data_IF_625874293801
#
_entry.id   IF_625874293801
#
_cell.length_a   1.000
_cell.length_b   1.000
_cell.length_c   1.000
_cell.angle_alpha   90.00
_cell.angle_beta   90.00
_cell.angle_gamma   90.00
#
_symmetry.space_group_name_H-M   'P 1'
#
loop_
_entity.id
_entity.type
_entity.pdbx_description
1 polymer ?
#
# COMPACT_ATOMS: atom_id res chain seq x y z
N UNK A 1 -0.08 67.42 1.37
CA UNK A 1 -0.11 65.91 1.69
C UNK A 1 0.36 66.33 3.43
N UNK A 2 -0.77 66.40 4.19
CA UNK A 2 -0.65 66.19 5.94
C UNK A 2 -0.48 64.87 6.60
N UNK A 3 0.17 65.53 7.83
CA UNK A 3 0.11 64.30 8.51
C UNK A 3 -0.79 63.14 9.14
N UNK A 4 -1.98 63.47 8.61
CA UNK A 4 -3.07 62.55 8.72
C UNK A 4 -3.32 61.30 7.40
N UNK A 5 -2.49 61.49 6.16
CA UNK A 5 -2.28 60.98 5.09
C UNK A 5 -1.29 59.99 5.24
N UNK A 6 -0.60 60.17 6.20
CA UNK A 6 0.63 59.23 6.38
C UNK A 6 0.23 58.53 7.16
N UNK A 7 -0.50 58.79 8.55
CA UNK A 7 -1.29 57.57 9.43
C UNK A 7 -2.28 56.62 8.70
N UNK A 8 -3.03 56.91 8.01
CA UNK A 8 -4.06 56.39 7.18
C UNK A 8 -3.47 55.17 6.36
N UNK A 9 -2.29 55.73 5.38
CA UNK A 9 -1.42 54.71 4.69
C UNK A 9 -0.41 53.64 5.22
N UNK A 10 -0.27 54.03 6.86
CA UNK A 10 0.71 52.56 7.47
C UNK A 10 -0.56 52.06 7.89
N UNK A 11 -1.43 52.62 8.54
CA UNK A 11 -2.59 52.00 9.03
C UNK A 11 -3.31 50.84 8.31
N UNK A 12 -3.09 51.60 6.79
CA UNK A 12 -4.01 50.37 5.55
C UNK A 12 -2.85 49.38 5.52
N UNK A 13 -1.78 49.92 5.24
CA UNK A 13 -0.57 48.68 5.13
C UNK A 13 -0.76 47.59 5.81
N UNK A 14 -0.38 48.21 7.13
CA UNK A 14 -0.29 46.97 8.36
C UNK A 14 -1.56 46.21 8.06
N UNK A 15 -2.92 46.62 8.10
CA UNK A 15 -3.86 45.62 7.88
C UNK A 15 -3.70 44.91 6.93
N UNK A 16 -3.39 45.57 5.20
CA UNK A 16 -2.95 44.37 4.57
C UNK A 16 -1.93 43.67 4.67
N UNK A 17 -1.13 43.67 5.34
CA UNK A 17 0.24 42.77 5.94
C UNK A 17 -0.54 42.40 6.71
N UNK A 18 -1.44 42.67 7.54
CA UNK A 18 -2.13 41.34 8.56
C UNK A 18 -2.50 39.96 8.22
N UNK A 19 -3.12 40.42 6.80
CA UNK A 19 -4.48 39.89 6.03
C UNK A 19 -3.44 38.77 4.96
N UNK A 20 -2.48 39.50 4.75
CA UNK A 20 -1.45 38.99 3.84
C UNK A 20 -0.80 37.12 4.76
N UNK A 21 -0.14 37.70 5.52
CA UNK A 21 0.63 37.24 6.70
C UNK A 21 -0.59 36.09 6.79
N UNK A 22 -2.08 36.34 7.99
CA UNK A 22 -2.69 35.33 8.03
C UNK A 22 -3.03 33.72 7.03
N UNK A 23 -3.38 34.84 5.68
CA UNK A 23 -3.72 33.88 4.40
C UNK A 23 -2.09 32.68 3.95
N UNK A 24 -1.27 33.45 4.16
CA UNK A 24 -0.14 32.61 3.86
C UNK A 24 0.05 31.22 5.47
N UNK A 25 0.26 31.77 6.45
CA UNK A 25 -0.37 31.49 7.61
C UNK A 25 -1.56 29.73 7.28
N UNK A 26 -2.24 30.17 7.47
CA UNK A 26 -3.48 29.01 6.48
C UNK A 26 -2.80 28.28 5.00
N UNK A 27 -2.33 28.63 4.57
CA UNK A 27 -2.08 28.00 3.51
C UNK A 27 -1.07 27.07 3.60
N UNK A 28 -0.24 27.41 4.74
CA UNK A 28 0.91 26.76 5.23
C UNK A 28 0.68 25.20 6.16
N UNK A 29 -0.61 25.74 6.65
CA UNK A 29 -1.35 25.43 7.74
C UNK A 29 -2.13 23.78 7.11
N UNK A 30 -2.66 24.21 5.96
CA UNK A 30 -3.46 23.48 4.97
C UNK A 30 -2.30 22.40 4.02
N UNK A 31 -1.49 23.33 3.91
CA UNK A 31 -0.62 22.29 3.12
C UNK A 31 0.18 21.09 4.00
N UNK A 32 0.52 21.52 5.52
CA UNK A 32 0.95 20.63 6.25
C UNK A 32 0.15 19.57 6.35
N UNK A 33 -1.25 19.61 6.47
CA UNK A 33 -2.45 18.49 6.63
C UNK A 33 -2.54 17.97 5.69
N UNK A 34 -2.66 18.49 4.39
CA UNK A 34 -2.66 17.35 3.20
C UNK A 34 -1.33 16.63 3.19
N UNK A 35 -0.38 17.42 2.95
CA UNK A 35 0.67 16.21 2.98
C UNK A 35 1.22 15.18 4.60
N UNK A 36 0.41 15.41 5.45
CA UNK A 36 0.45 14.73 6.48
C UNK A 36 -0.68 13.36 6.16
N UNK A 37 -2.09 13.73 5.68
CA UNK A 37 -2.91 13.35 5.04
C UNK A 37 -2.13 12.14 3.65
N UNK A 38 -1.68 12.34 3.09
CA UNK A 38 -0.91 11.86 1.85
C UNK A 38 0.01 11.21 1.90
N UNK A 39 1.03 11.33 3.48
CA UNK A 39 1.90 10.75 3.58
C UNK A 39 1.81 9.44 4.47
N UNK A 40 0.41 9.61 5.88
CA UNK A 40 0.25 8.73 6.02
C UNK A 40 -1.43 7.46 5.75
N UNK A 41 -1.54 7.97 5.63
CA UNK A 41 -3.41 7.40 5.27
C UNK A 41 -3.07 6.57 4.01
N UNK A 42 -2.85 6.91 3.28
CA UNK A 42 -2.62 6.64 1.69
C UNK A 42 -2.51 7.03 0.28
N UNK A 43 -2.42 6.31 -0.76
CA UNK A 43 -2.26 6.24 -2.06
C UNK A 43 -2.86 6.14 -2.70
N UNK A 44 -3.43 6.91 -4.07
CA UNK A 44 -3.93 6.04 -5.36
C UNK A 44 -2.77 5.42 -6.41
N UNK A 45 -3.25 4.32 -6.68
CA UNK A 45 -2.40 3.79 -7.50
C UNK A 45 -2.57 3.14 -8.34
N UNK A 46 -2.54 3.59 -9.84
CA UNK A 46 -2.68 2.65 -11.09
C UNK A 46 -2.02 1.61 -11.12
N UNK A 47 -2.92 0.39 -11.29
CA UNK A 47 -1.89 -1.17 -11.42
C UNK A 47 -1.71 -1.40 -12.91
N UNK A 48 -0.59 -2.03 -13.19
CA UNK A 48 -0.41 -2.15 -14.38
C UNK A 48 0.09 -4.11 -14.35
N UNK A 49 -0.21 -4.78 -15.41
CA UNK A 49 0.22 -5.94 -15.68
C UNK A 49 -0.36 -7.14 -15.46
N UNK A 50 -0.56 -8.50 -16.01
CA UNK A 50 -1.60 -9.05 -15.54
C UNK A 50 -1.51 -10.20 -14.19
N UNK A 51 -0.72 -9.36 -13.65
CA UNK A 51 0.12 -10.84 -12.64
C UNK A 51 -1.10 -10.63 -11.22
N UNK A 52 -1.96 -9.34 -11.27
CA UNK A 52 -3.15 -9.74 -10.43
C UNK A 52 -4.74 -10.31 -10.71
N UNK A 53 -4.50 -10.48 -12.17
CA UNK A 53 -5.43 -11.00 -12.86
C UNK A 53 -6.03 -12.33 -12.01
N UNK A 54 -7.97 -12.37 -11.83
CA UNK A 54 -8.80 -11.27 -12.05
C UNK A 54 -9.07 -10.84 -11.31
N UNK A 55 -8.16 -10.90 -9.97
CA UNK A 55 -8.51 -9.71 -9.10
C UNK A 55 -8.44 -8.13 -9.26
N UNK A 56 -7.45 -7.72 -10.16
CA UNK A 56 -7.22 -6.51 -10.19
C UNK A 56 -6.33 -6.45 -11.08
N UNK A 57 -7.25 -5.95 -12.38
CA UNK A 57 -6.98 -6.01 -14.03
C UNK A 57 -6.22 -4.47 -14.43
N UNK A 58 -5.25 -4.79 -15.72
CA UNK A 58 -5.02 -3.94 -16.07
C UNK A 58 -5.24 -2.63 -15.91
N UNK A 59 -4.56 -1.11 -15.47
CA UNK A 59 -5.41 0.31 -15.61
C UNK A 59 -6.65 0.41 -14.73
N UNK A 60 -6.73 -1.00 -13.35
CA UNK A 60 -7.53 -0.35 -12.42
C UNK A 60 -6.72 0.31 -11.59
N UNK A 61 -7.54 1.33 -10.82
CA UNK A 61 -6.88 2.31 -9.95
C UNK A 61 -7.58 2.10 -8.46
N UNK A 62 -6.13 1.50 -7.33
CA UNK A 62 -6.67 1.33 -6.43
C UNK A 62 -6.44 1.84 -5.43
N UNK A 63 -7.13 1.90 -3.95
CA UNK A 63 -6.66 3.06 -2.58
C UNK A 63 -5.85 2.07 -1.80
N UNK A 64 -4.20 2.39 -1.60
CA UNK A 64 -3.38 1.87 -0.99
C UNK A 64 -3.30 2.71 0.44
N UNK A 65 -3.52 1.76 1.74
CA UNK A 65 -3.40 2.63 2.79
C UNK A 65 -1.69 2.27 3.35
N UNK A 66 -1.77 3.34 4.49
CA UNK A 66 -0.15 2.68 4.24
C UNK A 66 -0.13 2.41 6.22
N UNK A 67 -1.53 2.95 6.93
CA UNK A 67 -1.49 2.77 8.43
C UNK A 67 -1.07 1.14 8.88
N UNK A 68 -1.79 0.40 8.09
CA UNK A 68 -1.74 -1.08 8.83
C UNK A 68 -0.23 -1.79 8.17
N UNK A 69 1.05 -0.68 7.51
CA UNK A 69 2.00 -1.08 7.41
C UNK A 69 2.88 -0.78 8.68
N UNK A 70 2.77 0.34 8.78
CA UNK A 70 3.23 0.93 10.14
C UNK A 70 2.91 0.37 11.65
N UNK A 71 2.11 -0.06 11.55
CA UNK A 71 1.20 -1.02 13.08
C UNK A 71 1.22 -2.50 12.63
N UNK A 72 2.27 -2.63 11.73
CA UNK A 72 2.01 -3.94 11.50
C UNK A 72 1.35 -4.96 11.68
N UNK A 73 -0.13 -4.69 10.90
CA UNK A 73 -1.73 -5.48 10.70
C UNK A 73 -1.52 -5.66 9.53
N UNK A 74 -0.68 -5.93 8.66
CA UNK A 74 -1.00 -6.52 7.35
C UNK A 74 -0.61 -8.17 7.69
N UNK A 75 -1.69 -8.90 6.87
CA UNK A 75 -2.24 -10.62 7.21
C UNK A 75 -2.25 -11.00 6.12
N UNK A 76 -2.17 -12.63 5.90
CA UNK A 76 -2.23 -13.35 4.99
C UNK A 76 -3.98 -13.18 4.74
N UNK A 77 -3.15 -13.03 3.03
CA UNK A 77 -4.89 -12.68 1.99
C UNK A 77 -4.80 -11.27 1.65
N UNK A 78 -3.67 -10.43 2.81
CA UNK A 78 -4.02 -9.20 2.05
C UNK A 78 -3.36 -8.84 0.75
N UNK A 79 -3.63 -7.69 0.04
CA UNK A 79 -2.96 -7.16 -1.53
C UNK A 79 -2.21 -6.19 -1.03
N UNK A 80 -1.00 -6.26 -1.14
CA UNK A 80 0.26 -4.78 -0.86
C UNK A 80 0.85 -4.23 -1.97
N UNK A 81 0.95 -3.47 -2.21
CA UNK A 81 1.97 -2.53 -3.27
C UNK A 81 3.46 -2.40 -1.79
N UNK A 82 4.33 -3.11 -2.65
CA UNK A 82 5.66 -3.30 -2.42
C UNK A 82 6.54 -2.80 -3.34
N UNK A 83 7.72 -2.64 -3.04
CA UNK A 83 8.84 -2.18 -4.03
C UNK A 83 9.57 -3.51 -4.16
N UNK A 84 10.28 -3.24 -5.29
CA UNK A 84 10.32 -4.53 -6.57
C UNK A 84 11.57 -5.03 -5.76
N UNK A 85 12.37 -6.45 -5.31
CA UNK A 85 13.89 -6.42 -4.90
C UNK A 85 14.60 -6.51 -6.01
N UNK A 86 14.11 -6.50 -7.03
CA UNK A 86 15.59 -6.12 -7.95
C UNK A 86 15.59 -4.48 -8.87
N UNK A 87 14.54 -3.93 -8.38
CA UNK A 87 14.44 -2.82 -8.96
C UNK A 87 13.90 -1.68 -7.88
N UNK A 88 14.47 -0.45 -6.95
CA UNK A 88 14.05 -0.30 -6.30
C UNK A 88 12.93 0.68 -6.60
N UNK A 89 12.90 1.28 -8.05
CA UNK A 89 12.19 2.89 -8.64
C UNK A 89 10.79 2.22 -9.04
N UNK A 90 10.56 0.76 -8.97
CA UNK A 90 9.10 0.13 -9.71
C UNK A 90 8.91 -0.45 -8.11
N UNK A 91 7.42 -0.35 -8.52
CA UNK A 91 6.47 -0.33 -7.41
C UNK A 91 5.84 -2.06 -7.94
N UNK A 92 5.74 -2.95 -7.00
CA UNK A 92 4.77 -4.44 -7.58
C UNK A 92 3.57 -4.67 -6.72
N UNK A 93 2.30 -5.34 -7.12
CA UNK A 93 1.07 -5.34 -6.58
C UNK A 93 1.28 -6.92 -6.62
N UNK A 94 0.94 -7.43 -5.29
CA UNK A 94 1.04 -8.89 -5.01
C UNK A 94 -0.03 -8.96 -3.93
N UNK A 95 -0.69 -10.17 -3.63
CA UNK A 95 -0.99 -10.70 -2.23
C UNK A 95 0.16 -11.86 -1.35
N UNK A 96 -0.03 -11.61 0.28
CA UNK A 96 0.26 -11.92 1.28
C UNK A 96 -0.13 -13.60 1.26
N UNK A 97 0.80 -14.12 0.81
CA UNK A 97 0.51 -16.00 1.02
C UNK A 97 0.65 -16.25 2.39
N UNK A 98 2.47 -15.85 2.57
CA UNK A 98 2.84 -16.00 4.01
C UNK A 98 3.37 -15.10 4.82
N UNK A 99 3.53 -15.42 6.25
CA UNK A 99 4.16 -14.49 7.03
C UNK A 99 5.35 -15.18 7.53
N UNK A 100 6.27 -13.82 8.45
CA UNK A 100 7.66 -14.71 9.26
C UNK A 100 6.84 -16.08 9.81
N UNK A 101 7.64 -17.24 9.45
CA UNK A 101 7.81 -18.20 10.52
C UNK A 101 6.90 -19.67 9.22
N UNK A 102 6.02 -18.93 8.43
CA UNK A 102 5.42 -19.73 7.53
C UNK A 102 6.09 -20.92 6.89
N UNK A 103 5.28 -22.08 6.86
CA UNK A 103 6.08 -22.93 5.95
C UNK A 103 5.47 -22.81 4.40
N UNK A 104 5.92 -22.27 3.30
CA UNK A 104 5.14 -22.47 1.89
C UNK A 104 5.86 -23.70 1.40
N UNK A 105 4.66 -24.25 0.39
CA UNK A 105 4.92 -25.06 -0.59
C UNK A 105 5.46 -24.78 -2.15
N UNK A 106 6.14 -24.44 -1.94
CA UNK A 106 7.45 -23.91 -3.57
C UNK A 106 6.35 -24.54 -4.90
N UNK A 107 6.66 -25.85 -4.88
CA UNK A 107 6.40 -27.22 -5.71
C UNK A 107 4.72 -26.16 -6.10
N UNK A 108 5.09 -26.36 -7.73
CA UNK A 108 4.19 -26.85 -8.42
C UNK A 108 2.82 -27.86 -8.15
N UNK A 109 1.60 -27.64 -8.39
CA UNK A 109 0.77 -29.01 -7.83
C UNK A 109 0.84 -30.03 -8.57
N UNK A 110 1.22 -30.37 -9.28
CA UNK A 110 2.12 -31.05 -10.50
C UNK A 110 3.26 -31.78 -9.62
N UNK A 111 3.89 -31.37 -8.79
CA UNK A 111 5.35 -31.83 -9.12
C UNK A 111 4.79 -33.62 -7.57
N UNK A 112 5.70 -34.07 -7.99
CA UNK A 112 6.07 -35.27 -7.05
C UNK A 112 6.46 -35.51 -5.74
N UNK A 113 7.27 -34.17 -5.75
CA UNK A 113 7.95 -33.77 -4.46
C UNK A 113 7.60 -32.34 -4.33
N UNK A 114 7.05 -32.58 -2.92
CA UNK A 114 7.14 -31.39 -2.22
C UNK A 114 7.96 -30.14 -1.51
N UNK A 115 8.06 -29.53 -2.47
CA UNK A 115 9.52 -28.48 -1.66
C UNK A 115 9.18 -28.18 -0.82
N UNK A 116 9.60 -27.21 0.29
CA UNK A 116 9.06 -26.64 1.43
C UNK A 116 10.24 -25.42 1.59
N UNK A 117 9.78 -24.16 1.88
CA UNK A 117 10.77 -23.57 2.48
C UNK A 117 9.94 -22.31 3.35
N UNK A 118 10.88 -22.12 4.28
CA UNK A 118 9.98 -20.92 5.64
C UNK A 118 9.89 -19.31 4.81
N UNK A 119 9.26 -18.89 5.69
CA UNK A 119 9.66 -17.76 5.75
C UNK A 119 10.07 -16.93 7.04
N UNK A 120 11.44 -16.26 6.35
CA UNK A 120 12.35 -15.68 7.68
C UNK A 120 11.98 -15.01 8.31
N UNK A 121 12.15 -14.46 9.58
CA UNK A 121 11.86 -13.19 10.45
C UNK A 121 12.02 -12.13 9.69
N UNK A 122 11.03 -11.18 9.63
CA UNK A 122 10.88 -10.01 8.76
C UNK A 122 10.47 -9.94 7.47
N UNK A 123 10.44 -11.19 7.03
CA UNK A 123 9.96 -11.16 5.58
C UNK A 123 8.87 -11.78 5.47
N UNK A 124 8.03 -11.43 4.20
CA UNK A 124 6.68 -11.91 3.95
C UNK A 124 6.90 -12.73 2.53
N UNK A 125 5.66 -13.58 2.29
CA UNK A 125 5.85 -14.54 1.22
C UNK A 125 5.05 -14.00 -0.02
N UNK A 126 5.23 -13.04 -1.02
CA UNK A 126 4.23 -12.43 -1.92
C UNK A 126 3.49 -13.37 -3.16
N UNK A 127 2.53 -12.88 -3.50
CA UNK A 127 2.63 -14.08 -4.97
C UNK A 127 1.25 -13.30 -5.57
N UNK A 128 1.41 -13.84 -7.09
CA UNK A 128 0.74 -12.98 -7.69
C UNK A 128 -0.81 -14.04 -7.73
N UNK A 129 -1.88 -13.42 -7.92
CA UNK A 129 -3.24 -14.15 -8.55
C UNK A 129 -3.28 -15.00 -9.71
N UNK A 130 -2.40 -14.43 -10.63
CA UNK A 130 -2.49 -14.82 -11.72
C UNK A 130 -0.71 -15.66 -12.10
N UNK A 131 -0.30 -16.93 -11.15
CA UNK A 131 0.39 -17.85 -11.24
C UNK A 131 1.32 -17.82 -12.16
N UNK A 132 0.23 -17.87 -13.48
CA UNK A 132 1.29 -18.20 -14.82
C UNK A 132 2.10 -16.79 -15.28
N UNK A 133 1.55 -15.84 -14.97
CA UNK A 133 2.13 -14.32 -15.50
C UNK A 133 2.35 -13.64 -14.55
N UNK A 134 3.55 -14.21 -13.52
CA UNK A 134 3.59 -13.46 -11.98
C UNK A 134 4.99 -13.60 -11.69
N UNK A 135 6.07 -12.91 -11.93
CA UNK A 135 7.25 -12.62 -11.22
C UNK A 135 7.17 -12.00 -9.62
N UNK A 136 7.48 -13.19 -8.91
CA UNK A 136 6.94 -12.87 -7.18
C UNK A 136 7.82 -13.94 -6.48
N UNK A 137 7.55 -14.19 -5.34
CA UNK A 137 8.43 -14.83 -4.27
C UNK A 137 8.85 -16.52 -4.65
N UNK A 138 8.10 -16.77 -5.43
CA UNK A 138 8.33 -18.28 -6.21
C UNK A 138 9.76 -18.15 -6.97
N UNK A 139 10.49 -17.05 -7.55
CA UNK A 139 11.18 -16.79 -8.11
C UNK A 139 12.45 -16.05 -7.39
N UNK A 140 12.15 -15.29 -6.55
CA UNK A 140 12.71 -14.27 -6.33
C UNK A 140 12.99 -14.43 -4.08
N UNK A 141 12.45 -15.62 -4.01
CA UNK A 141 12.32 -15.60 -2.32
C UNK A 141 11.64 -14.94 -1.43
N UNK A 142 11.65 -14.97 -0.33
CA UNK A 142 10.61 -14.20 0.80
C UNK A 142 11.18 -12.58 0.53
N UNK A 143 10.75 -11.55 0.58
CA UNK A 143 10.02 -10.29 0.68
C UNK A 143 10.58 -9.54 1.92
N UNK A 144 11.94 -8.54 2.14
CA UNK A 144 11.59 -7.83 3.85
C UNK A 144 10.37 -7.10 3.76
N UNK A 145 9.47 -7.31 4.78
CA UNK A 145 8.51 -6.83 5.10
C UNK A 145 8.96 -5.12 5.14
N UNK A 146 9.91 -4.53 5.43
CA UNK A 146 10.11 -3.47 4.58
C UNK A 146 10.02 -2.57 3.88
N UNK A 147 10.20 -3.55 2.65
CA UNK A 147 10.16 -2.98 0.98
C UNK A 147 8.09 -2.93 0.74
N UNK A 148 7.58 -3.25 1.72
CA UNK A 148 5.94 -3.15 1.71
C UNK A 148 5.52 -1.49 1.89
N UNK A 149 4.90 -0.84 1.36
CA UNK A 149 4.31 0.51 0.70
C UNK A 149 3.50 0.73 1.75
N UNK A 150 2.15 -0.16 1.53
CA UNK A 150 0.79 0.06 1.79
C UNK A 150 0.11 -1.46 1.68
N UNK A 151 -1.09 -1.32 1.94
CA UNK A 151 -2.20 -2.54 1.82
C UNK A 151 -3.22 -1.72 1.34
N UNK A 152 -3.36 -2.59 0.18
CA UNK A 152 -4.77 -2.18 -0.91
C UNK A 152 -6.48 -2.28 -0.12
N UNK A 153 -7.28 -1.16 -0.05
CA UNK A 153 -8.23 -1.74 0.32
C UNK A 153 -9.04 -1.81 -0.01
N UNK A 154 -9.45 -0.81 -1.22
CA UNK A 154 -10.15 -0.42 -2.04
C UNK A 154 -9.82 -0.15 -3.52
N UNK A 155 -10.64 -1.12 -4.63
CA UNK A 155 -10.62 -0.56 -5.85
C UNK A 155 -11.41 0.02 -6.02
N UNK A 156 -11.03 1.54 -7.03
CA UNK A 156 -12.01 2.65 -7.23
C UNK A 156 -12.58 2.61 -8.78
N UNK A 157 -11.64 2.33 -9.49
CA UNK A 157 -11.65 1.92 -11.10
C UNK A 157 -11.36 0.72 -11.49
N UNK A 158 -12.34 0.53 -12.47
CA UNK A 158 -13.67 0.67 -12.64
C UNK A 158 -15.00 0.88 -11.71
N UNK A 159 -15.83 1.43 -12.09
CA UNK A 159 -16.72 1.77 -11.40
C UNK A 159 -17.51 0.42 -11.15
N UNK A 160 -18.23 0.20 -12.11
CA UNK A 160 -18.64 -1.51 -11.84
C UNK A 160 -17.28 -2.70 -10.96
N UNK A 161 -16.73 -2.26 -10.52
CA UNK A 161 -15.34 -2.93 -10.17
C UNK A 161 -15.37 -1.99 -8.83
N UNK A 162 -16.10 -1.28 -8.05
CA UNK A 162 -15.78 -0.28 -7.18
C UNK A 162 -16.04 -1.31 -5.92
N UNK A 163 -15.33 -1.48 -4.93
CA UNK A 163 -15.47 -1.92 -3.91
C UNK A 163 -14.07 -2.71 -3.14
N UNK A 164 -14.25 -3.49 -1.92
CA UNK A 164 -13.15 -4.14 -1.45
C UNK A 164 -13.29 -5.00 -2.39
N UNK A 165 -11.72 -5.87 -2.05
CA UNK A 165 -10.96 -7.13 -3.05
C UNK A 165 -11.66 -8.06 -2.88
N UNK A 166 -12.06 -9.38 -3.19
CA UNK A 166 -12.14 -10.28 -3.61
C UNK A 166 -11.28 -11.20 -2.51
N UNK A 167 -11.32 -12.58 -2.03
CA UNK A 167 -10.70 -13.57 -1.57
C UNK A 167 -9.55 -13.74 -2.52
N UNK A 168 -8.46 -14.63 -2.55
CA UNK A 168 -7.30 -15.24 -3.25
C UNK A 168 -8.57 -15.96 -3.95
N UNK A 169 -8.03 -15.97 -5.29
CA UNK A 169 -8.83 -17.14 -6.14
C UNK A 169 -7.78 -18.44 -5.97
N UNK A 170 -6.80 -18.28 -5.31
CA UNK A 170 -5.46 -19.52 -5.24
C UNK A 170 -6.11 -20.03 -3.63
N UNK A 171 -6.62 -21.27 -3.67
CA UNK A 171 -6.54 -21.50 -2.45
C UNK A 171 -5.45 -22.32 -1.63
N UNK A 172 -4.22 -21.08 -1.35
CA UNK A 172 -2.67 -21.34 -1.23
C UNK A 172 -2.72 -20.46 0.07
N UNK A 173 -3.74 -20.28 0.80
CA UNK A 173 -3.93 -19.45 2.01
C UNK A 173 -3.92 -20.94 3.06
N UNK A 174 -3.07 -21.35 3.69
CA UNK A 174 -3.18 -21.99 4.52
C UNK A 174 -3.62 -21.22 6.16
N UNK A 175 -4.75 -21.65 6.39
CA UNK A 175 -4.81 -20.86 8.07
C UNK A 175 -4.39 -22.19 8.45
N UNK A 176 -3.15 -21.37 9.35
CA UNK A 176 -2.50 -22.13 10.50
C UNK A 176 -2.89 -22.69 11.35
N UNK A 177 -3.36 -23.89 11.53
CA UNK A 177 -3.89 -24.69 12.71
C UNK A 177 -3.30 -24.05 13.60
N UNK A 178 -3.79 -23.25 14.67
CA UNK A 178 -2.88 -23.04 15.98
C UNK A 178 -4.89 -22.49 16.61
N UNK A 179 -5.75 -23.55 16.53
CA UNK A 179 -7.23 -23.53 17.38
C UNK A 179 -7.38 -24.96 17.42
N UNK A 180 -6.84 -26.24 17.76
CA UNK A 180 -6.94 -27.10 18.17
C UNK A 180 -6.32 -27.64 19.39
N UNK A 181 -6.15 -27.42 20.60
CA UNK A 181 -5.76 -27.63 22.07
C UNK A 181 -6.19 -26.93 22.85
N UNK A 182 -8.25 -27.40 23.10
CA UNK A 182 -8.37 -27.51 24.39
C UNK A 182 -9.62 -28.03 24.58
N UNK A 183 -9.12 -29.20 25.17
CA UNK A 183 -9.84 -29.92 25.98
C UNK A 183 -8.59 -30.43 26.67
#
# INVERSE_FOLDING_TARGET
>A
TGPSDHLQQVEMLRRMLGKTLGFVGYTIQYGCIAHCAFEYIGEFVVCSGPSMEPTIVNHDVVFSERMSRHLCRIEKGDIVIAKSPFDPNMNICKRVIGMEGDKICTSAPSDLFKTHTYVPKGHVWLEGDNLKNSSDSRSYGPVPYALIRGRVCLKLWPPHGFGTLSESPTKRIIKSQSDSHSD
#
